data_IF_392064490885
#
_entry.id   IF_392064490885
#
_cell.length_a   1.000
_cell.length_b   1.000
_cell.length_c   1.000
_cell.angle_alpha   90.00
_cell.angle_beta   90.00
_cell.angle_gamma   90.00
#
_symmetry.space_group_name_H-M   'P 1'
#
loop_
_entity.id
_entity.type
_entity.pdbx_description
1 polymer ?
#
# COMPACT_ATOMS: atom_id res chain seq x y z
N UNK A 1 -2.06 -10.58 17.53
CA UNK A 1 -3.23 -11.60 18.58
C UNK A 1 -4.68 -11.46 17.81
N UNK A 2 -4.97 -10.99 16.24
CA UNK A 2 -6.43 -10.45 15.68
C UNK A 2 -6.38 -11.77 14.60
N UNK A 3 -5.02 -12.31 14.49
CA UNK A 3 -4.84 -13.17 12.95
C UNK A 3 -5.76 -14.45 13.46
N UNK A 4 -6.66 -14.57 12.29
CA UNK A 4 -7.03 -15.98 12.41
C UNK A 4 -7.77 -15.89 10.84
N UNK A 5 -8.65 -17.83 10.77
CA UNK A 5 -8.45 -18.38 9.59
C UNK A 5 -9.25 -17.95 9.09
N UNK A 6 -10.32 -17.03 9.69
CA UNK A 6 -11.55 -16.27 8.65
C UNK A 6 -10.99 -15.47 7.82
N UNK A 7 -9.65 -14.47 9.02
CA UNK A 7 -9.23 -13.09 8.40
C UNK A 7 -8.45 -13.54 7.29
N UNK A 8 -7.45 -14.79 7.36
CA UNK A 8 -6.46 -15.08 6.08
C UNK A 8 -7.15 -15.27 5.01
N UNK A 9 -8.26 -16.37 5.27
CA UNK A 9 -9.37 -16.59 3.97
C UNK A 9 -9.02 -15.37 3.32
N UNK A 10 -10.22 -14.54 4.02
CA UNK A 10 -10.57 -13.05 2.84
C UNK A 10 -9.12 -12.18 2.07
N UNK A 11 -8.00 -12.43 3.55
CA UNK A 11 -6.85 -11.24 2.99
C UNK A 11 -6.31 -11.95 1.75
N UNK A 12 -6.63 -13.61 1.58
CA UNK A 12 -5.89 -14.41 0.50
C UNK A 12 -6.44 -14.23 -0.58
N UNK A 13 -7.74 -14.02 -1.04
CA UNK A 13 -8.93 -14.04 -2.29
C UNK A 13 -8.62 -12.34 -2.08
N UNK A 14 -8.69 -11.41 -1.70
CA UNK A 14 -8.02 -9.90 -1.83
C UNK A 14 -6.72 -9.76 -2.88
N UNK A 15 -5.83 -10.89 -2.14
CA UNK A 15 -4.48 -10.78 -2.56
C UNK A 15 -4.48 -11.41 -3.84
N UNK A 16 -5.13 -12.65 -3.91
CA UNK A 16 -5.10 -13.41 -5.45
C UNK A 16 -5.88 -12.40 -6.50
N UNK A 17 -6.59 -11.81 -6.28
CA UNK A 17 -7.38 -10.21 -7.59
C UNK A 17 -6.23 -9.74 -7.40
N UNK A 18 -5.35 -8.68 -6.41
CA UNK A 18 -4.32 -8.13 -6.34
C UNK A 18 -3.16 -8.09 -7.33
N UNK A 19 -2.67 -9.62 -7.16
CA UNK A 19 -1.91 -10.10 -7.75
C UNK A 19 -2.01 -10.30 -9.68
N UNK A 20 -3.22 -11.24 -9.72
CA UNK A 20 -3.93 -11.18 -10.70
C UNK A 20 -3.87 -9.58 -12.02
N UNK A 21 -4.06 -8.51 -10.80
CA UNK A 21 -4.18 -7.18 -11.67
C UNK A 21 -2.89 -6.79 -12.19
N UNK A 22 -1.70 -7.25 -11.60
CA UNK A 22 -0.36 -7.40 -11.79
C UNK A 22 0.26 -7.70 -13.57
N UNK A 23 -1.04 -8.58 -14.04
CA UNK A 23 -0.32 -9.28 -14.93
C UNK A 23 0.91 -10.29 -14.81
N UNK A 24 1.78 -10.28 -13.67
CA UNK A 24 2.74 -10.84 -13.55
C UNK A 24 2.75 -12.10 -13.29
N UNK A 25 3.78 -12.88 -13.47
CA UNK A 25 3.61 -14.84 -13.34
C UNK A 25 3.13 -14.90 -11.82
N UNK A 26 2.94 -14.62 -10.91
CA UNK A 26 2.30 -14.48 -9.20
C UNK A 26 1.14 -15.27 -9.45
N UNK A 27 0.81 -16.02 -8.06
CA UNK A 27 -0.73 -16.25 -7.39
C UNK A 27 -0.51 -15.55 -6.17
N UNK A 28 -1.29 -15.44 -5.18
CA UNK A 28 -2.04 -14.63 -4.38
C UNK A 28 -2.37 -15.52 -3.17
N UNK A 29 -1.62 -15.07 -1.92
CA UNK A 29 -2.06 -16.55 -0.53
C UNK A 29 -1.85 -15.21 0.58
N UNK A 30 -2.22 -15.61 1.63
CA UNK A 30 -1.82 -15.20 2.76
C UNK A 30 -1.32 -15.91 4.14
N UNK A 31 -0.91 -15.85 4.93
CA UNK A 31 -0.10 -16.35 6.24
C UNK A 31 -0.04 -15.57 7.28
N UNK A 32 -0.14 -16.26 8.48
CA UNK A 32 0.27 -15.71 9.56
C UNK A 32 0.11 -16.06 11.26
N UNK A 33 0.77 -15.30 12.31
CA UNK A 33 0.38 -16.04 13.12
C UNK A 33 -0.73 -14.91 14.40
N UNK A 34 -1.30 -15.70 15.46
CA UNK A 34 -2.05 -14.69 16.61
C UNK A 34 -0.99 -14.04 17.61
N UNK A 35 0.74 -14.72 17.22
CA UNK A 35 1.59 -14.03 18.25
C UNK A 35 1.54 -12.40 18.07
N UNK A 36 1.70 -12.21 19.82
CA UNK A 36 1.54 -10.58 20.22
C UNK A 36 3.58 -9.92 20.23
N UNK A 37 3.84 -9.38 19.56
CA UNK A 37 5.18 -9.09 19.25
C UNK A 37 5.63 -7.64 20.31
N UNK A 38 4.10 -7.17 20.56
CA UNK A 38 4.44 -5.75 22.12
C UNK A 38 5.36 -6.38 23.74
N UNK A 39 6.09 -5.87 23.54
CA UNK A 39 6.49 -6.15 24.54
C UNK A 39 7.85 -6.78 24.73
N UNK A 40 8.18 -7.65 23.76
CA UNK A 40 9.14 -8.52 23.47
C UNK A 40 9.91 -8.41 22.88
N UNK A 41 11.04 -8.35 23.55
CA UNK A 41 12.92 -8.24 22.84
C UNK A 41 12.99 -8.71 21.69
N UNK A 42 13.88 -8.42 20.81
CA UNK A 42 14.29 -8.52 19.32
C UNK A 42 15.23 -10.08 19.38
N UNK A 43 15.56 -10.48 20.81
CA UNK A 43 15.44 -11.86 20.96
C UNK A 43 14.32 -13.06 21.25
N UNK A 44 13.12 -12.57 21.86
CA UNK A 44 12.16 -13.91 21.74
C UNK A 44 11.71 -13.74 20.46
N UNK A 45 11.59 -12.05 19.78
CA UNK A 45 10.94 -12.36 18.38
C UNK A 45 11.88 -12.71 17.46
N UNK A 46 12.96 -12.83 17.55
CA UNK A 46 13.66 -13.96 16.78
C UNK A 46 13.87 -15.39 16.89
N UNK A 47 13.70 -16.17 18.24
CA UNK A 47 13.22 -17.19 18.43
C UNK A 47 11.73 -17.99 18.00
N UNK A 48 10.80 -16.94 17.87
CA UNK A 48 9.61 -16.79 17.54
C UNK A 48 9.57 -17.09 16.28
N UNK A 49 10.28 -16.56 15.13
CA UNK A 49 10.09 -16.30 13.78
C UNK A 49 11.28 -17.78 13.30
N UNK A 50 11.76 -18.09 14.17
CA UNK A 50 12.80 -19.37 13.90
C UNK A 50 11.78 -20.68 14.25
N UNK A 51 10.65 -20.48 15.45
CA UNK A 51 10.62 -21.69 15.51
C UNK A 51 9.39 -22.01 14.71
N UNK A 52 8.69 -21.14 14.19
CA UNK A 52 7.47 -20.76 12.95
C UNK A 52 8.24 -21.23 11.66
N UNK A 53 9.33 -20.79 11.11
CA UNK A 53 10.29 -21.69 9.90
C UNK A 53 10.69 -22.62 10.15
N UNK A 54 10.98 -23.50 11.12
CA UNK A 54 10.85 -24.89 11.17
C UNK A 54 9.87 -25.69 11.21
N UNK A 55 8.62 -24.94 11.19
CA UNK A 55 7.34 -25.92 10.57
C UNK A 55 6.87 -25.61 9.46
N UNK A 56 6.72 -23.74 8.33
CA UNK A 56 6.56 -23.45 7.53
C UNK A 56 7.56 -24.03 6.29
N UNK A 57 9.14 -24.49 6.58
CA UNK A 57 10.12 -24.36 5.46
C UNK A 57 9.81 -25.23 4.22
N UNK A 58 9.15 -26.70 4.80
CA UNK A 58 8.71 -27.50 3.70
C UNK A 58 7.48 -27.29 3.17
N UNK A 59 6.88 -26.26 2.58
CA UNK A 59 5.87 -25.61 2.67
C UNK A 59 5.67 -24.48 1.79
N UNK A 60 7.02 -23.41 1.82
CA UNK A 60 8.01 -23.17 0.77
C UNK A 60 8.68 -22.81 0.11
N UNK A 61 8.87 -22.28 -1.20
CA UNK A 61 10.57 -22.29 -1.84
C UNK A 61 10.39 -20.72 -2.50
N UNK A 62 11.38 -21.31 -3.48
CA UNK A 62 11.72 -19.81 -4.36
C UNK A 62 10.51 -20.35 -6.11
N UNK A 63 10.14 -21.34 -5.96
CA UNK A 63 9.19 -21.74 -6.62
C UNK A 63 8.04 -22.17 -6.50
N UNK A 64 7.23 -22.12 -5.05
CA UNK A 64 6.25 -22.35 -4.36
C UNK A 64 5.46 -21.08 -3.68
N UNK A 65 5.45 -21.56 -2.55
CA UNK A 65 4.94 -20.03 -1.91
C UNK A 65 6.37 -19.17 -1.59
N UNK A 66 6.04 -18.03 -1.86
CA UNK A 66 7.28 -16.85 -1.38
C UNK A 66 6.48 -15.60 -0.85
N UNK A 67 6.65 -16.00 0.90
CA UNK A 67 6.07 -15.14 1.89
C UNK A 67 6.65 -13.82 1.98
N UNK A 68 5.95 -12.57 2.05
CA UNK A 68 6.42 -11.47 2.08
C UNK A 68 5.89 -10.77 3.41
N UNK A 69 6.65 -9.71 3.50
CA UNK A 69 6.41 -8.85 4.84
C UNK A 69 4.96 -8.46 4.65
N UNK A 70 4.34 -8.01 5.76
CA UNK A 70 2.94 -7.61 6.03
C UNK A 70 3.40 -6.78 7.33
N UNK A 71 1.83 -6.79 7.83
CA UNK A 71 2.07 -6.25 9.75
C UNK A 71 2.27 -6.85 10.05
N UNK A 72 3.41 -6.46 11.18
CA UNK A 72 4.27 -7.00 12.22
C UNK A 72 4.92 -7.97 11.75
N UNK A 73 5.69 -7.89 10.02
CA UNK A 73 6.33 -8.83 9.25
C UNK A 73 7.17 -7.39 8.90
N UNK A 74 8.69 -7.12 9.20
CA UNK A 74 9.17 -6.31 8.19
C UNK A 74 10.67 -6.59 7.75
N UNK A 75 11.33 -6.37 7.17
CA UNK A 75 12.58 -6.66 6.96
C UNK A 75 13.68 -7.59 8.08
N UNK A 76 13.54 -7.25 9.87
CA UNK A 76 13.96 -7.95 10.53
C UNK A 76 13.50 -9.10 10.75
N UNK A 77 12.30 -9.40 10.89
CA UNK A 77 11.21 -10.70 10.94
C UNK A 77 11.59 -11.60 9.33
N UNK A 78 11.53 -10.97 8.28
CA UNK A 78 11.86 -11.42 7.00
C UNK A 78 13.43 -12.21 7.24
N UNK A 79 14.60 -10.98 7.78
CA UNK A 79 15.91 -12.08 8.21
C UNK A 79 16.15 -12.68 8.81
N UNK A 80 15.28 -12.77 9.99
CA UNK A 80 15.09 -14.17 10.69
C UNK A 80 14.42 -15.21 10.50
N UNK A 81 13.65 -15.32 9.55
CA UNK A 81 13.01 -16.31 9.01
C UNK A 81 13.99 -16.61 8.25
N UNK A 82 14.41 -15.85 7.16
CA UNK A 82 15.24 -16.12 5.73
C UNK A 82 16.47 -17.06 6.25
N UNK A 83 17.26 -16.81 7.78
CA UNK A 83 17.99 -17.51 7.89
C UNK A 83 18.58 -18.73 8.65
N UNK A 84 16.78 -18.37 9.17
CA UNK A 84 16.25 -20.46 9.17
C UNK A 84 16.58 -21.00 8.43
N UNK A 85 15.10 -20.47 8.02
CA UNK A 85 15.26 -21.03 6.68
C UNK A 85 16.70 -21.74 5.38
N UNK A 86 17.26 -21.46 5.50
CA UNK A 86 18.47 -20.87 5.03
C UNK A 86 19.79 -22.11 5.81
N UNK A 87 19.85 -22.48 6.89
CA UNK A 87 20.40 -23.08 7.78
C UNK A 87 19.63 -24.50 8.00
N UNK A 88 18.37 -24.53 7.63
CA UNK A 88 17.54 -26.03 7.76
C UNK A 88 17.83 -26.86 6.06
N UNK A 89 17.65 -25.75 4.80
CA UNK A 89 17.98 -26.26 3.58
C UNK A 89 19.53 -26.13 2.90
N UNK A 90 20.16 -25.62 3.66
CA UNK A 90 21.17 -24.96 3.02
C UNK A 90 21.41 -24.33 1.47
N UNK A 91 20.40 -23.82 1.11
CA UNK A 91 19.74 -23.40 0.07
C UNK A 91 19.84 -21.52 0.32
N UNK A 92 20.58 -20.74 -0.60
CA UNK A 92 20.66 -19.36 -1.11
C UNK A 92 19.48 -19.18 -2.46
N UNK A 93 18.39 -18.94 -2.24
CA UNK A 93 17.71 -19.04 -3.35
C UNK A 93 16.34 -17.85 -2.76
N UNK A 94 15.27 -17.39 -3.49
CA UNK A 94 14.59 -16.33 -3.56
C UNK A 94 13.01 -16.51 -2.96
N UNK A 95 13.23 -17.44 -1.44
CA UNK A 95 12.10 -17.91 -1.18
C UNK A 95 11.22 -17.57 -0.22
N UNK A 96 11.85 -15.69 0.31
CA UNK A 96 11.37 -14.56 0.81
C UNK A 96 11.04 -13.57 0.18
N UNK A 97 10.56 -12.64 -0.14
CA UNK A 97 10.52 -11.47 -0.55
C UNK A 97 10.47 -10.46 0.38
N UNK A 98 11.22 -8.93 0.50
CA UNK A 98 11.52 -7.78 1.41
C UNK A 98 12.15 -8.06 2.07
N UNK A 99 13.42 -9.36 1.73
CA UNK A 99 14.48 -9.37 2.25
C UNK A 99 15.40 -8.01 2.26
N UNK A 100 16.82 -7.73 3.29
CA UNK A 100 17.89 -6.91 3.84
C UNK A 100 18.62 -7.17 1.87
N UNK A 101 18.63 -5.71 1.21
CA UNK A 101 19.59 -5.87 0.07
C UNK A 101 20.68 -7.13 0.29
N UNK A 102 21.55 -6.50 1.78
CA UNK A 102 22.52 -7.62 1.75
C UNK A 102 22.37 -8.81 1.49
N UNK A 103 21.49 -9.94 1.35
CA UNK A 103 20.95 -11.21 0.84
C UNK A 103 20.31 -11.34 -0.02
N UNK A 104 19.54 -10.13 -1.21
CA UNK A 104 19.23 -10.82 -1.97
C UNK A 104 17.78 -9.88 -2.23
N UNK A 105 17.65 -8.69 -1.33
CA UNK A 105 16.42 -7.93 -1.24
C UNK A 105 16.58 -6.96 -2.63
N UNK A 106 15.11 -6.43 -3.47
CA UNK A 106 15.50 -5.35 -4.13
C UNK A 106 15.39 -4.09 -3.62
N UNK A 107 16.19 -3.21 -4.31
CA UNK A 107 16.07 -1.75 -3.98
C UNK A 107 14.13 -1.75 -4.37
N UNK A 108 13.94 -0.34 -3.69
CA UNK A 108 12.76 -0.15 -3.79
C UNK A 108 11.26 -0.42 -2.77
N UNK A 109 11.44 -1.74 -2.39
CA UNK A 109 10.72 -2.18 -2.12
C UNK A 109 10.10 -1.87 -0.86
N UNK A 110 10.80 -0.83 0.01
CA UNK A 110 10.03 -0.43 0.97
C UNK A 110 9.19 0.77 0.48
N UNK A 111 9.39 1.76 -0.61
CA UNK A 111 8.76 2.74 -1.43
C UNK A 111 7.86 2.16 -2.12
N UNK A 112 7.62 0.89 -2.65
CA UNK A 112 6.73 0.17 -3.84
C UNK A 112 5.72 0.61 -3.48
N UNK A 113 4.98 0.71 -2.34
CA UNK A 113 3.99 0.80 -2.17
C UNK A 113 2.92 2.19 -2.55
N UNK A 114 3.71 3.00 -1.64
CA UNK A 114 3.45 4.83 -1.75
C UNK A 114 3.40 5.14 -2.99
N UNK A 115 4.60 4.21 -3.61
CA UNK A 115 5.27 5.29 -5.02
C UNK A 115 4.66 4.60 -6.05
N UNK A 116 3.83 3.09 -6.23
CA UNK A 116 2.91 3.20 -6.93
C UNK A 116 1.57 3.28 -6.91
N UNK A 117 1.13 3.68 -5.69
CA UNK A 117 -0.54 4.68 -5.67
C UNK A 117 -0.14 5.95 -6.42
N UNK A 118 0.68 6.54 -6.26
CA UNK A 118 1.12 8.09 -6.88
C UNK A 118 0.98 8.26 -8.47
N UNK A 119 1.88 6.43 -8.99
CA UNK A 119 2.25 6.52 -10.10
C UNK A 119 0.35 6.01 -10.49
N UNK A 120 -0.10 5.65 -10.34
CA UNK A 120 -1.41 4.81 -10.22
C UNK A 120 -2.20 6.19 -10.54
N UNK A 121 -2.40 7.21 -10.00
CA UNK A 121 -3.28 8.34 -9.46
C UNK A 121 -2.63 9.12 -10.66
N UNK A 122 -1.13 9.43 -11.28
CA UNK A 122 -0.88 10.02 -11.77
C UNK A 122 -1.17 9.62 -13.64
N UNK A 123 -1.25 8.59 -13.70
CA UNK A 123 -1.80 7.84 -15.22
C UNK A 123 -3.44 7.91 -15.05
N UNK A 124 -4.38 7.59 -13.75
CA UNK A 124 -5.28 7.89 -13.86
C UNK A 124 -5.87 9.16 -14.40
N UNK A 125 -5.21 10.16 -13.52
CA UNK A 125 -5.63 11.82 -13.93
C UNK A 125 -5.32 12.30 -15.57
N UNK A 126 -4.19 11.71 -16.16
CA UNK A 126 -3.65 11.94 -16.99
C UNK A 126 -4.73 11.29 -18.01
N UNK A 127 -5.43 10.64 -17.79
CA UNK A 127 -6.07 9.75 -19.41
C UNK A 127 -7.55 10.24 -18.97
N UNK A 128 -8.16 10.76 -17.76
CA UNK A 128 -9.20 10.91 -17.38
C UNK A 128 -10.02 12.38 -17.62
N UNK A 129 -9.09 13.11 -17.12
CA UNK A 129 -8.72 14.50 -16.70
C UNK A 129 -8.23 15.61 -17.50
N UNK A 130 -7.11 14.74 -18.00
CA UNK A 130 -5.92 15.58 -18.81
C UNK A 130 -5.25 16.58 -18.12
N UNK A 131 -5.43 16.23 -16.47
CA UNK A 131 -4.43 16.53 -15.30
C UNK A 131 -3.08 16.47 -14.91
N UNK A 132 -2.62 16.58 -14.46
CA UNK A 132 -0.93 16.68 -13.41
C UNK A 132 -1.20 16.46 -12.18
N UNK A 133 -0.37 16.19 -11.14
CA UNK A 133 0.01 16.33 -9.85
C UNK A 133 0.62 17.50 -9.53
N UNK A 134 1.64 18.31 -10.84
CA UNK A 134 2.08 19.00 -10.58
C UNK A 134 1.33 20.54 -9.84
N UNK A 135 1.92 21.27 -8.67
CA UNK A 135 0.89 22.34 -8.31
C UNK A 135 0.04 21.59 -7.57
N UNK A 136 -1.04 20.62 -7.63
CA UNK A 136 -2.08 20.34 -6.86
C UNK A 136 -1.61 19.80 -5.59
N UNK A 137 -2.74 20.37 -4.77
CA UNK A 137 -2.89 20.49 -3.37
C UNK A 137 -3.32 19.29 -2.89
N UNK A 138 -2.73 17.95 -2.22
CA UNK A 138 -3.31 16.67 -2.22
C UNK A 138 -3.07 16.55 -0.37
N UNK A 139 -4.18 16.04 0.26
CA UNK A 139 -4.60 15.32 1.40
C UNK A 139 -4.35 13.48 1.23
N UNK A 140 -3.50 13.43 2.34
CA UNK A 140 -2.61 12.47 2.90
C UNK A 140 -3.07 12.14 4.53
N UNK A 141 -3.75 10.64 4.18
CA UNK A 141 -3.95 10.28 5.68
C UNK A 141 -2.44 9.32 6.06
N UNK A 142 -2.53 8.63 7.62
CA UNK A 142 -1.28 7.66 7.92
C UNK A 142 0.39 8.76 8.20
N UNK A 143 1.40 7.81 8.97
CA UNK A 143 2.14 8.70 9.47
C UNK A 143 3.04 7.38 9.14
N UNK A 144 2.80 5.89 8.37
CA UNK A 144 3.20 4.63 8.41
C UNK A 144 3.81 4.53 6.93
N UNK A 145 4.12 3.38 6.08
CA UNK A 145 5.51 3.09 5.45
C UNK A 145 4.72 3.77 3.92
N UNK A 146 3.62 3.42 3.52
CA UNK A 146 2.66 4.10 2.53
C UNK A 146 3.07 5.05 2.21
N UNK A 147 1.80 5.56 3.72
CA UNK A 147 1.93 6.78 3.45
C UNK A 147 3.17 8.06 3.57
N UNK A 148 4.37 7.93 3.92
CA UNK A 148 5.36 8.47 4.38
C UNK A 148 6.14 8.01 2.28
N UNK A 149 6.23 7.17 2.01
CA UNK A 149 6.31 7.31 0.62
C UNK A 149 5.72 7.75 -0.58
N UNK A 150 3.78 7.72 -0.22
CA UNK A 150 3.17 8.63 -0.59
C UNK A 150 3.55 9.61 -0.65
N UNK A 151 3.61 10.59 0.56
CA UNK A 151 3.70 12.10 -0.01
C UNK A 151 5.18 12.25 -0.07
N UNK A 152 6.08 11.38 0.02
CA UNK A 152 7.68 11.67 -0.85
C UNK A 152 7.73 11.64 -2.09
N UNK A 153 6.99 10.82 -2.68
CA UNK A 153 6.61 10.57 -4.67
C UNK A 153 5.68 11.84 -4.89
N UNK A 154 4.44 12.17 -4.88
CA UNK A 154 4.09 13.21 -4.15
C UNK A 154 4.57 14.59 -4.51
N UNK A 155 5.49 15.10 -3.38
CA UNK A 155 6.21 16.22 -3.57
C UNK A 155 7.47 16.20 -4.31
N UNK A 156 7.78 14.99 -5.05
CA UNK A 156 8.62 14.94 -5.75
C UNK A 156 8.10 14.87 -7.46
N UNK A 157 6.69 15.04 -7.68
CA UNK A 157 6.25 15.06 -8.60
C UNK A 157 5.28 16.40 -8.58
N UNK A 158 6.03 17.74 -7.73
CA UNK A 158 5.59 18.42 -7.73
C UNK A 158 4.08 19.01 -6.94
N UNK A 159 3.30 17.69 -6.26
CA UNK A 159 2.40 18.19 -5.64
C UNK A 159 2.34 18.71 -4.17
N UNK A 160 1.60 19.52 -3.68
CA UNK A 160 1.69 19.98 -2.56
C UNK A 160 0.59 19.15 -1.47
N UNK A 161 1.48 18.23 -0.44
CA UNK A 161 0.91 17.54 0.28
C UNK A 161 0.68 18.21 1.69
N UNK A 162 -0.65 18.53 1.93
CA UNK A 162 -1.27 18.95 3.26
C UNK A 162 -1.91 18.50 4.29
N UNK A 163 -1.86 17.14 4.56
CA UNK A 163 -2.18 16.62 5.63
C UNK A 163 -0.77 15.46 5.54
N UNK A 164 -1.10 14.68 7.09
CA UNK A 164 -0.38 14.11 7.53
C UNK A 164 -0.92 13.33 8.59
N UNK A 165 -1.40 12.28 9.16
CA UNK A 165 -1.76 11.54 10.25
C UNK A 165 -1.80 10.44 10.75
N UNK A 166 -2.11 10.03 12.35
CA UNK A 166 -1.43 8.75 13.05
C UNK A 166 -2.73 8.60 13.56
N UNK A 167 -2.58 7.58 14.70
CA UNK A 167 -3.68 7.01 15.60
C UNK A 167 -3.65 8.16 16.69
N UNK A 168 -3.50 9.26 17.09
CA UNK A 168 -3.38 10.22 17.67
C UNK A 168 -4.13 11.12 17.37
N UNK A 169 -3.87 12.09 16.02
CA UNK A 169 -4.20 13.37 15.62
C UNK A 169 -3.47 13.25 13.91
N UNK A 170 -4.11 14.70 13.34
CA UNK A 170 -3.64 14.93 11.96
C UNK A 170 -3.37 16.53 12.04
N UNK A 171 -2.08 16.47 10.65
CA UNK A 171 -1.12 17.82 10.97
C UNK A 171 -1.96 18.22 9.55
N UNK A 172 -1.39 19.61 10.06
CA UNK A 172 -2.28 20.54 8.18
C UNK A 172 -0.99 21.14 8.33
N UNK A 173 -0.07 21.26 7.30
CA UNK A 173 0.76 22.49 7.07
C UNK A 173 0.19 23.22 5.41
N UNK A 174 -0.50 24.19 5.27
CA UNK A 174 -1.19 24.56 4.36
C UNK A 174 0.41 25.26 3.60
N UNK A 175 1.59 24.99 3.41
CA UNK A 175 2.78 25.24 3.00
C UNK A 175 3.65 23.61 2.70
N UNK A 176 2.64 22.84 2.95
CA UNK A 176 3.08 21.33 2.56
C UNK A 176 4.20 20.86 3.59
N UNK A 177 3.75 19.68 4.03
CA UNK A 177 4.15 18.79 4.79
C UNK A 177 6.00 18.64 4.93
N UNK A 178 6.53 18.85 5.80
CA UNK A 178 7.92 18.97 6.06
C UNK A 178 7.91 17.05 6.49
N UNK A 179 8.47 16.08 5.23
CA UNK A 179 8.57 15.20 5.43
C UNK A 179 9.59 14.74 6.29
N UNK A 180 10.73 15.28 5.91
CA UNK A 180 12.15 15.07 7.53
C UNK A 180 11.80 15.26 9.04
N UNK A 181 10.66 16.53 9.04
CA UNK A 181 10.34 16.34 10.38
C UNK A 181 8.95 15.28 10.48
N UNK A 182 8.61 14.74 9.86
CA UNK A 182 7.09 13.83 10.13
C UNK A 182 8.14 12.41 10.09
N UNK A 183 9.69 11.86 9.60
CA UNK A 183 10.29 11.08 9.52
C UNK A 183 11.42 10.94 10.77
N UNK A 184 11.73 12.49 11.33
CA UNK A 184 12.37 12.23 13.02
C UNK A 184 11.53 11.83 13.98
N UNK A 185 10.28 12.73 14.10
CA UNK A 185 9.32 12.30 14.53
C UNK A 185 8.63 10.93 15.02
N UNK A 186 8.56 10.05 13.15
CA UNK A 186 8.44 8.70 13.80
C UNK A 186 9.47 7.74 14.05
N UNK A 187 10.84 8.27 13.44
CA UNK A 187 11.91 7.38 13.63
C UNK A 187 12.17 6.66 14.86
N UNK A 188 12.07 7.52 16.23
CA UNK A 188 12.26 7.34 17.23
C UNK A 188 11.42 6.19 18.29
N UNK A 189 10.87 5.33 17.35
CA UNK A 189 9.92 4.12 17.65
C UNK A 189 8.33 4.52 16.67
N UNK A 190 7.62 3.08 16.56
CA UNK A 190 6.29 3.35 16.16
C UNK A 190 5.15 4.39 17.23
N UNK A 191 5.45 4.56 17.97
CA UNK A 191 4.84 5.25 19.31
C UNK A 191 5.08 6.84 19.09
N UNK A 192 5.72 7.56 18.49
CA UNK A 192 5.82 9.13 18.64
C UNK A 192 4.81 9.75 17.87
N UNK A 193 4.22 10.74 18.81
CA UNK A 193 3.14 11.13 18.06
C UNK A 193 3.28 12.30 17.41
N UNK A 194 2.58 12.83 16.14
CA UNK A 194 2.83 13.87 15.64
C UNK A 194 2.36 15.16 15.81
N UNK A 195 2.04 15.29 17.18
CA UNK A 195 1.80 16.43 18.04
C UNK A 195 3.23 17.45 18.12
N UNK A 196 4.29 16.93 17.82
CA UNK A 196 5.49 17.74 18.33
C UNK A 196 5.91 18.57 16.81
N UNK A 197 4.63 18.01 15.41
CA UNK A 197 5.23 18.60 14.41
C UNK A 197 4.76 20.11 14.44
N UNK A 198 3.76 20.17 14.95
CA UNK A 198 3.50 22.39 14.93
C UNK A 198 4.35 22.64 15.52
N UNK A 199 4.73 21.87 17.39
CA UNK A 199 5.87 22.93 17.74
C UNK A 199 7.30 23.32 16.54
N UNK A 200 7.66 22.47 15.86
CA UNK A 200 8.94 22.48 14.78
C UNK A 200 8.66 23.24 14.04
N UNK A 201 7.35 23.66 13.21
CA UNK A 201 7.25 23.82 11.68
C UNK A 201 5.71 24.84 12.47
N UNK A 202 6.31 26.00 12.57
CA UNK A 202 5.35 27.13 12.69
C UNK A 202 4.14 27.53 11.61
N UNK A 203 3.39 28.00 12.30
CA UNK A 203 2.14 28.00 11.15
C UNK A 203 1.49 26.63 10.69
N UNK A 204 1.35 25.48 11.31
CA UNK A 204 1.05 23.91 10.59
C UNK A 204 -0.03 23.89 11.96
N UNK A 205 -0.92 23.29 11.71
CA UNK A 205 -1.82 22.96 12.97
C UNK A 205 -1.98 21.54 12.99
N UNK A 206 -2.02 20.90 14.36
CA UNK A 206 -2.61 19.70 14.59
C UNK A 206 -3.78 19.87 15.26
N UNK A 207 -4.54 18.68 14.80
CA UNK A 207 -5.58 18.31 15.43
C UNK A 207 -5.50 17.01 16.54
N UNK A 208 -6.22 16.84 17.67
CA UNK A 208 -5.71 15.35 17.79
C UNK A 208 -7.39 14.90 17.38
N UNK A 209 -7.17 13.81 18.02
CA UNK A 209 -8.55 12.82 17.56
C UNK A 209 -8.98 13.20 18.42
N UNK A 210 -9.39 13.47 19.20
CA UNK A 210 -10.32 13.68 20.31
C UNK A 210 -11.14 15.05 19.84
N UNK A 211 -10.42 15.62 18.92
CA UNK A 211 -11.35 17.19 18.37
C UNK A 211 -11.41 17.06 17.08
N UNK A 212 -11.56 15.44 16.55
CA UNK A 212 -11.96 15.02 15.06
C UNK A 212 -13.48 15.65 14.91
N UNK A 213 -13.75 16.12 13.71
CA UNK A 213 -15.34 16.19 13.31
C UNK A 213 -16.16 15.01 13.64
N UNK A 214 -17.39 15.32 14.16
CA UNK A 214 -18.27 14.67 14.19
C UNK A 214 -18.44 13.09 13.04
N UNK A 215 -18.22 12.00 13.55
CA UNK A 215 -18.58 10.97 12.41
C UNK A 215 -17.13 11.39 11.09
N UNK A 216 -16.04 11.94 11.33
CA UNK A 216 -15.28 12.07 10.58
C UNK A 216 -13.86 11.95 10.55
N UNK A 217 -12.78 12.20 9.83
CA UNK A 217 -11.35 12.39 9.85
C UNK A 217 -10.97 13.44 9.44
N UNK A 218 -10.33 14.37 10.78
CA UNK A 218 -9.80 15.42 9.98
C UNK A 218 -8.98 15.58 8.92
N UNK A 219 -8.17 14.48 8.33
CA UNK A 219 -6.96 14.87 7.41
C UNK A 219 -8.41 15.01 5.91
N UNK A 220 -9.74 14.87 5.89
CA UNK A 220 -10.14 15.19 4.17
C UNK A 220 -10.86 16.16 4.82
N UNK A 221 -10.98 17.07 5.68
CA UNK A 221 -11.71 18.30 5.96
C UNK A 221 -11.10 19.65 5.30
N UNK A 222 -9.73 19.69 5.01
CA UNK A 222 -9.03 20.83 4.34
C UNK A 222 -9.50 20.59 2.56
N UNK A 223 -9.38 21.69 1.64
CA UNK A 223 -9.11 21.66 0.01
C UNK A 223 -7.91 21.23 -0.36
N UNK A 224 -8.49 20.17 -0.84
CA UNK A 224 -7.49 19.44 -1.91
C UNK A 224 -8.37 19.12 -3.40
N UNK A 225 -6.84 18.68 -4.33
CA UNK A 225 -7.15 18.49 -5.35
C UNK A 225 -7.70 17.02 -5.44
N UNK A 226 -6.69 16.28 -4.90
CA UNK A 226 -6.54 14.72 -4.54
C UNK A 226 -6.61 13.90 -3.06
N UNK A 227 -6.87 13.09 -2.86
CA UNK A 227 -7.06 12.76 -1.64
C UNK A 227 -6.43 11.26 -1.18
N UNK A 228 -5.61 10.57 -0.52
CA UNK A 228 -4.84 9.65 -0.31
C UNK A 228 -5.08 9.28 1.09
N UNK A 229 -5.92 7.74 1.15
CA UNK A 229 -6.35 7.23 2.39
C UNK A 229 -5.19 5.93 2.36
N UNK A 230 -3.91 6.18 3.34
CA UNK A 230 -2.81 5.47 3.04
C UNK A 230 -2.75 4.93 5.49
N UNK A 231 -3.79 5.13 5.84
CA UNK A 231 -3.48 4.78 7.32
C UNK A 231 -4.17 3.26 7.33
N UNK A 232 -5.97 3.23 7.53
CA UNK A 232 -6.07 1.99 7.85
C UNK A 232 -7.46 1.81 6.87
N UNK A 233 -8.15 0.42 7.56
CA UNK A 233 -9.46 0.25 6.71
C UNK A 233 -10.72 1.21 7.73
N UNK A 234 -11.33 1.33 6.65
CA UNK A 234 -12.58 2.17 7.21
C UNK A 234 -12.38 3.66 7.77
N UNK A 235 -11.48 4.21 7.60
CA UNK A 235 -10.67 5.49 7.82
C UNK A 235 -11.35 6.62 7.08
N UNK A 236 -12.11 6.57 5.82
CA UNK A 236 -12.81 7.63 5.40
C UNK A 236 -14.41 6.89 5.25
N UNK A 237 -15.13 7.91 6.13
CA UNK A 237 -16.64 7.85 6.11
C UNK A 237 -17.35 8.61 4.76
N UNK A 238 -18.86 8.00 4.59
CA UNK A 238 -19.23 8.79 3.94
C UNK A 238 -19.52 10.50 4.24
N UNK A 239 -19.45 10.68 5.73
CA UNK A 239 -19.39 12.40 5.98
C UNK A 239 -18.04 12.51 5.58
N UNK A 240 -16.83 12.03 5.30
CA UNK A 240 -15.76 12.84 4.79
C UNK A 240 -15.76 13.01 3.67
N UNK A 241 -16.59 11.68 2.93
CA UNK A 241 -16.38 11.72 1.33
C UNK A 241 -17.56 12.57 1.05
N UNK A 242 -18.59 13.23 2.16
CA UNK A 242 -19.34 14.45 1.44
C UNK A 242 -18.21 16.22 1.00
N UNK A 243 -18.01 15.90 2.36
CA UNK A 243 -16.65 16.64 3.07
C UNK A 243 -15.49 16.97 1.91
N UNK A 244 -14.68 15.79 1.62
CA UNK A 244 -13.88 15.95 -0.55
C UNK A 244 -14.46 16.43 -0.93
N UNK A 245 -15.92 15.98 -1.80
CA UNK A 245 -16.50 16.78 -2.73
C UNK A 245 -16.77 18.22 -2.33
N UNK A 246 -17.28 18.46 -1.40
CA UNK A 246 -17.89 20.09 -1.14
C UNK A 246 -16.34 21.15 -1.27
N UNK A 247 -15.30 20.15 -0.78
CA UNK A 247 -13.85 20.95 -0.68
C UNK A 247 -13.52 20.92 -2.70
N UNK A 248 -13.91 20.22 -3.47
CA UNK A 248 -13.34 20.29 -4.64
C UNK A 248 -12.84 19.30 -4.97
N UNK A 249 -12.40 18.21 -4.54
CA UNK A 249 -11.26 16.84 -4.77
C UNK A 249 -11.96 16.36 -5.79
N UNK A 250 -11.05 15.86 -6.86
CA UNK A 250 -11.14 15.32 -8.13
C UNK A 250 -11.09 13.64 -7.86
N UNK A 251 -9.92 13.38 -7.09
CA UNK A 251 -9.86 12.04 -6.72
C UNK A 251 -9.84 11.49 -5.82
N UNK A 252 -10.05 10.14 -5.65
CA UNK A 252 -9.32 9.31 -4.09
C UNK A 252 -8.89 8.28 -4.74
N UNK A 253 -7.79 7.97 -3.99
CA UNK A 253 -7.15 7.24 -4.37
C UNK A 253 -6.70 6.18 -3.28
N UNK A 254 -6.80 4.94 -3.43
CA UNK A 254 -6.55 3.87 -1.84
C UNK A 254 -5.10 3.54 -2.08
N UNK A 255 -4.30 4.29 -0.67
CA UNK A 255 -3.31 3.30 -0.49
C UNK A 255 -2.76 2.42 0.30
N UNK A 256 -3.93 2.66 1.50
CA UNK A 256 -4.33 1.15 2.55
C UNK A 256 -5.16 -0.01 1.95
N UNK A 257 -5.39 -0.82 2.58
CA UNK A 257 -6.55 -1.69 2.02
C UNK A 257 -7.53 -1.45 2.38
N UNK A 258 -8.57 -1.21 1.58
CA UNK A 258 -10.22 -0.89 2.18
C UNK A 258 -10.62 0.50 3.06
N UNK A 259 -10.06 1.48 2.70
CA UNK A 259 -9.87 2.40 3.71
C UNK A 259 -11.19 3.39 4.04
N UNK A 260 -12.00 3.55 2.66
CA UNK A 260 -12.52 4.41 2.35
C UNK A 260 -14.01 2.92 2.63
N UNK A 261 -15.15 3.59 3.16
CA UNK A 261 -16.60 2.96 3.52
C UNK A 261 -17.07 2.33 2.13
N UNK A 262 -18.07 1.38 2.11
CA UNK A 262 -18.92 1.19 0.57
C UNK A 262 -20.02 2.56 0.71
N UNK A 263 -20.39 2.91 1.18
CA UNK A 263 -21.15 3.91 1.03
C UNK A 263 -20.29 5.27 0.83
N UNK A 264 -19.24 5.86 1.25
CA UNK A 264 -18.49 6.83 0.95
C UNK A 264 -18.45 6.28 -1.05
N UNK A 265 -18.02 5.73 -0.86
CA UNK A 265 -17.14 4.94 -2.29
C UNK A 265 -18.73 4.89 -2.90
N UNK A 266 -19.87 4.53 -2.70
CA UNK A 266 -21.03 5.12 -3.82
C UNK A 266 -21.33 6.84 -3.78
N UNK A 267 -21.15 7.69 -2.81
CA UNK A 267 -21.04 8.75 -2.86
C UNK A 267 -20.23 9.73 -3.65
N UNK A 268 -18.71 9.07 -3.60
CA UNK A 268 -17.96 9.88 -4.34
C UNK A 268 -17.99 9.32 -6.26
N UNK A 269 -18.49 8.36 -6.28
CA UNK A 269 -18.88 7.82 -7.61
C UNK A 269 -20.12 8.20 -8.17
N UNK A 270 -21.11 8.55 -7.49
CA UNK A 270 -22.12 9.54 -8.05
C UNK A 270 -21.60 10.92 -8.33
N UNK A 271 -20.89 11.53 -7.39
CA UNK A 271 -20.66 12.91 -7.61
C UNK A 271 -19.58 13.63 -8.57
N UNK A 272 -19.29 11.94 -9.24
CA UNK A 272 -18.29 12.09 -10.50
C UNK A 272 -16.93 12.22 -9.64
N UNK A 273 -16.33 11.62 -8.77
CA UNK A 273 -14.90 11.51 -7.96
C UNK A 273 -14.48 11.02 -8.61
N UNK A 274 -13.61 10.41 -9.21
CA UNK A 274 -12.69 9.21 -9.68
C UNK A 274 -11.92 8.30 -8.23
N UNK A 275 -12.46 7.16 -8.47
CA UNK A 275 -12.13 6.46 -7.47
C UNK A 275 -11.11 5.40 -7.65
N UNK A 276 -10.37 5.02 -6.90
CA UNK A 276 -9.25 3.72 -7.28
C UNK A 276 -9.15 2.88 -5.87
N UNK A 277 -9.70 1.75 -6.15
CA UNK A 277 -9.79 0.39 -4.83
C UNK A 277 -8.21 0.23 -4.79
N UNK A 278 -8.27 0.12 -3.44
CA UNK A 278 -6.28 -0.26 -3.14
C UNK A 278 -5.84 -1.82 -3.63
N UNK A 279 -6.77 -1.85 -4.36
CA UNK A 279 -6.14 -4.03 -4.96
C UNK A 279 -5.67 -3.27 -5.93
N UNK A 280 -5.82 -2.23 -6.58
CA UNK A 280 -5.63 -1.70 -8.07
C UNK A 280 -4.71 -0.62 -7.73
N UNK A 281 -4.15 0.67 -6.92
CA UNK A 281 -3.61 1.72 -6.67
C UNK A 281 -2.44 1.40 -5.83
N UNK A 282 -2.71 -0.23 -4.61
CA UNK A 282 -1.27 0.02 -3.98
C UNK A 282 -1.02 -1.09 -4.67
N UNK A 283 -0.77 -1.97 -5.56
CA UNK A 283 -0.33 -3.03 -5.69
C UNK A 283 1.69 -3.11 -6.21
N UNK A 284 1.86 -1.88 -6.39
CA UNK A 284 3.20 -1.46 -6.37
C UNK A 284 4.02 -2.34 -5.38
N UNK A 285 3.90 -2.79 -4.30
CA UNK A 285 4.56 -3.60 -3.25
C UNK A 285 4.42 -4.81 -3.95
N UNK A 286 3.76 -5.69 -3.91
CA UNK A 286 3.65 -6.87 -4.51
C UNK A 286 4.53 -6.72 -5.94
N UNK A 287 4.45 -5.73 -6.54
CA UNK A 287 4.81 -5.77 -7.91
C UNK A 287 6.71 -5.94 -7.68
N UNK A 288 6.88 -5.11 -7.10
CA UNK A 288 8.49 -4.99 -6.61
C UNK A 288 8.74 -6.65 -5.68
N UNK A 289 7.99 -6.90 -5.21
CA UNK A 289 8.19 -8.04 -4.68
C UNK A 289 8.64 -9.37 -5.92
N UNK A 290 7.67 -9.13 -6.83
CA UNK A 290 8.08 -9.94 -7.96
C UNK A 290 9.18 -9.67 -8.72
N UNK A 291 9.77 -8.53 -9.11
CA UNK A 291 10.85 -8.09 -9.26
C UNK A 291 12.17 -8.29 -8.38
N UNK A 292 11.55 -8.67 -7.03
CA UNK A 292 13.05 -9.21 -5.99
C UNK A 292 12.79 -10.97 -6.54
N UNK A 293 12.18 -11.68 -6.73
CA UNK A 293 12.13 -12.87 -7.04
C UNK A 293 12.58 -12.93 -8.47
N UNK A 294 12.03 -12.27 -9.62
CA UNK A 294 12.76 -12.51 -10.81
C UNK A 294 14.35 -12.04 -10.37
N UNK A 295 14.74 -10.81 -9.74
CA UNK A 295 16.51 -10.92 -9.81
C UNK A 295 16.84 -11.93 -9.22
N UNK A 296 16.33 -12.61 -7.49
CA UNK A 296 16.66 -13.62 -7.20
C UNK A 296 16.99 -14.99 -8.63
N UNK A 297 16.29 -15.01 -8.73
CA UNK A 297 15.64 -16.00 -10.06
C UNK A 297 17.28 -15.71 -11.15
N UNK A 298 17.64 -14.75 -11.47
CA UNK A 298 18.39 -14.53 -12.82
C UNK A 298 19.68 -14.13 -11.97
N UNK A 299 20.08 -13.97 -10.46
CA UNK A 299 21.16 -13.94 -9.72
C UNK A 299 21.69 -12.65 -10.17
N UNK A 300 21.09 -11.57 -10.52
CA UNK A 300 21.06 -10.27 -11.14
C UNK A 300 20.53 -9.10 -9.87
N UNK A 301 21.39 -8.09 -10.08
CA UNK A 301 20.80 -6.75 -9.00
C UNK A 301 20.30 -5.97 -9.94
N UNK A 302 19.20 -5.49 -9.93
CA UNK A 302 18.87 -4.04 -10.40
C UNK A 302 19.32 -2.67 -9.65
N UNK A 303 19.49 -1.91 -10.30
CA UNK A 303 19.53 -0.33 -10.06
C UNK A 303 18.17 0.28 -9.37
N UNK A 304 18.48 1.09 -9.12
CA UNK A 304 17.36 2.18 -8.57
C UNK A 304 16.36 2.54 -9.44
N UNK A 305 17.01 2.78 -10.78
CA UNK A 305 15.85 3.54 -11.44
C UNK A 305 15.64 2.91 -12.51
N UNK A 306 16.51 1.10 -12.71
CA UNK A 306 15.61 0.36 -13.16
C UNK A 306 14.50 -0.68 -12.77
N UNK A 307 14.64 -0.47 -11.68
CA UNK A 307 13.51 -1.30 -10.42
C UNK A 307 11.58 0.22 -10.71
N UNK A 308 12.13 1.47 -10.35
CA UNK A 308 10.89 2.83 -10.38
C UNK A 308 10.52 2.35 -12.06
N UNK A 309 11.34 2.52 -13.01
CA UNK A 309 10.95 2.35 -14.32
C UNK A 309 10.02 1.35 -14.43
N UNK A 310 10.05 0.62 -13.98
CA UNK A 310 9.51 -0.93 -13.81
C UNK A 310 8.29 -0.23 -13.29
N UNK A 311 8.36 -0.40 -12.29
CA UNK A 311 7.47 0.51 -11.19
C UNK A 311 6.00 0.85 -12.08
N UNK A 312 6.65 2.06 -12.54
CA UNK A 312 5.95 3.10 -13.23
C UNK A 312 5.51 2.48 -15.08
N UNK A 313 5.42 1.83 -14.79
CA UNK A 313 5.11 1.53 -16.42
C UNK A 313 4.10 0.34 -15.92
N UNK A 314 4.48 -0.66 -15.09
CA UNK A 314 3.25 -1.28 -14.55
C UNK A 314 2.66 -0.89 -13.97
N UNK A 315 2.47 0.01 -12.70
CA UNK A 315 1.34 0.98 -12.38
C UNK A 315 0.20 1.70 -13.68
N UNK A 316 1.07 1.63 -14.56
CA UNK A 316 0.50 2.14 -15.77
C UNK A 316 -0.72 1.01 -16.59
N UNK A 317 0.11 0.16 -16.47
CA UNK A 317 -0.55 -1.22 -17.10
C UNK A 317 -1.81 -1.81 -16.46
N UNK A 318 -1.91 -1.72 -15.19
CA UNK A 318 -2.66 -1.83 -14.23
C UNK A 318 -3.85 -1.03 -14.60
N UNK A 319 -3.70 0.26 -14.06
CA UNK A 319 -4.34 1.73 -14.71
C UNK A 319 -5.07 0.71 -16.09
N UNK A 320 -4.42 0.68 -17.17
CA UNK A 320 -5.17 0.75 -18.40
C UNK A 320 -5.48 -0.56 -18.34
N UNK A 321 -5.62 -1.67 -17.55
CA UNK A 321 -6.22 -2.98 -17.46
C UNK A 321 -7.53 -2.66 -17.12
N UNK A 322 -7.82 -1.86 -15.92
CA UNK A 322 -9.04 -1.74 -15.10
C UNK A 322 -9.80 -1.11 -16.03
N UNK A 323 -8.89 -0.13 -16.41
CA UNK A 323 -10.14 1.34 -17.10
C UNK A 323 -10.68 0.49 -18.51
N UNK A 324 -9.52 0.09 -19.07
CA UNK A 324 -10.29 -1.13 -20.14
C UNK A 324 -11.67 -1.87 -20.22
N UNK A 325 -11.47 -2.63 -18.91
CA UNK A 325 -12.36 -3.86 -18.60
C UNK A 325 -13.71 -3.40 -18.02
N UNK A 326 -13.23 -1.88 -17.02
CA UNK A 326 -14.82 -1.09 -16.77
C UNK A 326 -15.33 -0.28 -18.08
N UNK A 327 -14.76 -0.14 -19.17
CA UNK A 327 -15.12 0.31 -20.75
C UNK A 327 -15.76 -0.99 -20.80
N UNK A 328 -15.39 -2.02 -21.21
CA UNK A 328 -16.07 -3.19 -22.10
C UNK A 328 -17.46 -3.54 -21.38
N UNK A 329 -17.26 -3.68 -19.84
CA UNK A 329 -18.29 -4.31 -19.29
C UNK A 329 -19.25 -3.06 -19.13
N UNK A 330 -19.62 -1.78 -19.61
CA UNK A 330 -20.21 -0.64 -19.12
C UNK A 330 -20.42 -0.22 -18.19
N UNK A 331 -19.72 0.19 -17.84
CA UNK A 331 -18.86 0.40 -15.95
C UNK A 331 -18.08 1.59 -16.07
N UNK A 332 -17.77 2.47 -17.33
CA UNK A 332 -17.32 2.91 -17.17
C UNK A 332 -16.40 4.25 -15.91
N UNK A 333 -15.48 4.70 -15.82
CA UNK A 333 -15.14 5.49 -14.81
C UNK A 333 -15.47 4.63 -13.33
N UNK A 334 -16.00 3.49 -13.42
CA UNK A 334 -15.86 2.76 -12.46
C UNK A 334 -15.03 1.59 -12.05
N UNK A 335 -13.79 2.04 -11.50
CA UNK A 335 -12.21 0.96 -11.70
C UNK A 335 -12.80 0.55 -10.28
N UNK A 336 -13.91 -0.06 -9.37
CA UNK A 336 -14.13 -1.10 -8.35
C UNK A 336 -14.35 -1.87 -9.30
N UNK A 337 -15.35 -1.86 -10.10
CA UNK A 337 -16.00 -3.42 -11.04
C UNK A 337 -14.75 -3.64 -11.86
N UNK A 338 -14.38 -2.41 -12.82
CA UNK A 338 -13.20 -2.86 -13.89
C UNK A 338 -12.33 -3.61 -13.03
N UNK A 339 -11.94 -3.39 -11.56
CA UNK A 339 -10.80 -4.20 -11.05
C UNK A 339 -11.24 -5.61 -10.45
N UNK A 340 -11.83 -5.64 -10.06
CA UNK A 340 -13.30 -6.95 -9.70
C UNK A 340 -13.43 -7.61 -10.87
N UNK A 341 -13.68 -7.14 -12.11
CA UNK A 341 -13.70 -7.97 -13.53
C UNK A 341 -12.65 -8.48 -13.98
N UNK A 342 -11.42 -7.58 -13.94
CA UNK A 342 -10.58 -7.60 -14.97
C UNK A 342 -9.68 -8.87 -13.72
N UNK A 343 -9.50 -8.78 -12.72
CA UNK A 343 -9.17 -9.72 -11.80
C UNK A 343 -9.63 -11.33 -11.60
N UNK A 344 -10.69 -11.08 -11.93
CA UNK A 344 -11.79 -12.69 -11.82
C UNK A 344 -11.84 -12.95 -13.37
N UNK A 345 -11.71 -12.22 -14.13
CA UNK A 345 -11.70 -12.97 -15.53
C UNK A 345 -10.22 -13.85 -15.84
N UNK A 346 -8.92 -13.04 -15.03
CA UNK A 346 -7.96 -13.95 -15.42
C UNK A 346 -7.72 -14.80 -15.04
N UNK A 347 -8.12 -15.25 -13.19
CA UNK A 347 -8.23 -16.12 -12.59
C UNK A 347 -9.17 -17.23 -13.06
N UNK A 348 -10.47 -17.12 -13.39
CA UNK A 348 -11.61 -17.97 -13.97
C UNK A 348 -10.99 -18.38 -15.22
N UNK A 349 -10.42 -17.39 -16.05
CA UNK A 349 -9.87 -18.27 -17.30
C UNK A 349 -8.35 -19.44 -17.40
N UNK A 350 -7.56 -18.98 -16.01
CA UNK A 350 -6.57 -19.89 -15.63
C UNK A 350 -7.15 -21.39 -14.91
N UNK A 351 -8.31 -21.21 -14.34
CA UNK A 351 -8.94 -22.26 -13.47
C UNK A 351 -9.88 -23.30 -14.97
N UNK A 352 -10.39 -22.36 -15.24
CA UNK A 352 -10.79 -23.37 -16.80
C UNK A 352 -9.45 -23.85 -17.66
N UNK A 353 -8.85 -23.46 -17.74
CA UNK A 353 -7.68 -24.06 -18.52
C UNK A 353 -6.87 -25.38 -17.55
N UNK A 354 -6.40 -24.93 -16.53
CA UNK A 354 -6.23 -26.12 -15.63
C UNK A 354 -7.22 -27.11 -15.09
N UNK A 355 -8.33 -26.67 -15.28
CA UNK A 355 -9.39 -28.21 -15.37
C UNK A 355 -9.61 -28.17 -13.69
N UNK A 356 -9.80 -26.76 -12.95
CA UNK A 356 -9.95 -26.83 -11.65
C UNK A 356 -11.40 -25.92 -11.15
#
# INVERSE_FOLDING_TARGET
>A
PSVDTGILKFLAFEQIFKNSLTGLPIGGAKGGSDFDPKGKSDFEIMKFCRAFMRELYQYIGARVDVPAGDIGVGAREIGYLYGEYKRITRNYDGVLSGKPYEFGGSLMRPQATGYGVVYFAAEMLSQELQETLEGKTCCVSGAGNVALHTIEKLQQMGALVVTCSDSEGTIYDPRGIDLCVVRELKGNGARASLEGYATRVPGSVYTAKADYPAGGHAAWHYPCFAAFPCATQNELSRTDAAKLIENGCVAVVEGANMPTEPDAIELLQREGVLFSPGKASNAGGVAVSEFEMSQNASMEKWDYDKVDRKLQELMAQIYKRVSLTAKEYGCERNFVDGANIAAFKRVAEAMILEGV
#
